data_IF_019400616951
#
_entry.id   IF_019400616951
#
_cell.length_a   1.000
_cell.length_b   1.000
_cell.length_c   1.000
_cell.angle_alpha   90.00
_cell.angle_beta   90.00
_cell.angle_gamma   90.00
#
_symmetry.space_group_name_H-M   'P 1'
#
loop_
_entity.id
_entity.type
_entity.pdbx_description
1 polymer ?
#
# COMPACT_ATOMS: atom_id res chain seq x y z
N UNK A 1 23.65 27.09 -9.64
CA UNK A 1 22.74 27.20 -10.09
C UNK A 1 21.65 26.82 -9.46
N UNK A 2 20.61 27.60 -9.48
CA UNK A 2 19.44 27.50 -8.86
C UNK A 2 18.75 26.30 -9.59
N UNK A 3 17.84 25.03 -8.83
CA UNK A 3 17.37 24.22 -9.00
C UNK A 3 16.22 24.97 -9.38
N UNK A 4 15.52 25.25 -10.47
CA UNK A 4 14.09 25.33 -11.12
C UNK A 4 13.35 24.19 -10.31
N UNK A 5 12.47 23.98 -9.46
CA UNK A 5 11.57 22.87 -9.23
C UNK A 5 10.45 23.03 -10.35
N UNK A 6 10.34 21.89 -10.75
CA UNK A 6 9.60 21.83 -12.11
C UNK A 6 8.24 21.63 -11.23
N UNK A 7 7.38 22.78 -11.72
CA UNK A 7 6.21 22.85 -10.59
C UNK A 7 5.05 21.25 -11.62
N UNK A 8 4.34 20.96 -10.32
CA UNK A 8 3.37 19.49 -10.68
C UNK A 8 2.01 19.75 -10.40
N UNK A 9 1.88 20.85 -9.91
CA UNK A 9 0.65 21.54 -9.50
C UNK A 9 -0.76 21.24 -10.45
N UNK A 10 -0.20 20.56 -11.89
CA UNK A 10 -1.19 20.50 -12.61
C UNK A 10 -1.98 19.17 -12.62
N UNK A 11 -0.82 18.11 -11.73
CA UNK A 11 -0.57 16.82 -12.02
C UNK A 11 -2.39 16.27 -11.08
N UNK A 12 -2.67 17.19 -9.83
CA UNK A 12 -3.96 16.78 -9.09
C UNK A 12 -5.08 16.73 -10.46
N UNK A 13 -5.17 17.96 -11.18
CA UNK A 13 -6.37 17.90 -11.67
C UNK A 13 -6.46 16.61 -12.98
N UNK A 14 -5.08 16.42 -13.54
CA UNK A 14 -5.26 15.38 -14.94
C UNK A 14 -5.34 13.99 -14.29
N UNK A 15 -5.18 13.59 -12.77
CA UNK A 15 -5.62 12.52 -11.82
C UNK A 15 -6.91 12.35 -12.14
N UNK A 16 -8.10 13.32 -12.58
CA UNK A 16 -9.43 13.04 -12.48
C UNK A 16 -9.66 12.95 -14.03
N UNK A 17 -8.79 13.01 -14.64
CA UNK A 17 -8.90 12.89 -16.64
C UNK A 17 -8.45 12.00 -16.75
N UNK A 18 -8.60 10.43 -16.70
CA UNK A 18 -7.80 9.17 -17.19
C UNK A 18 -7.59 9.00 -18.64
N UNK A 19 -8.42 9.71 -19.08
CA UNK A 19 -8.25 9.89 -20.74
C UNK A 19 -6.68 11.25 -21.28
N UNK A 20 -6.30 11.48 -20.48
CA UNK A 20 -4.93 12.44 -20.53
C UNK A 20 -3.81 11.83 -19.76
N UNK A 21 -3.90 10.29 -19.07
CA UNK A 21 -2.49 9.90 -18.58
C UNK A 21 -1.48 9.79 -19.33
N UNK A 22 -1.97 9.53 -20.36
CA UNK A 22 -0.91 8.81 -21.74
C UNK A 22 -0.40 9.78 -22.28
N UNK A 23 -0.34 11.16 -21.59
CA UNK A 23 0.27 12.36 -22.27
C UNK A 23 1.05 12.18 -21.45
N UNK A 24 1.21 11.79 -19.98
CA UNK A 24 1.96 11.87 -19.05
C UNK A 24 3.80 11.01 -19.23
N UNK A 25 4.67 11.65 -19.08
CA UNK A 25 6.16 11.20 -18.17
C UNK A 25 5.90 10.33 -17.75
N UNK A 26 6.92 9.11 -17.63
CA UNK A 26 6.87 8.30 -16.73
C UNK A 26 7.11 8.48 -14.89
N UNK A 27 7.79 9.98 -15.25
CA UNK A 27 8.17 10.67 -13.87
C UNK A 27 7.09 11.58 -13.29
N UNK A 28 5.85 12.29 -14.74
CA UNK A 28 5.22 12.72 -14.00
C UNK A 28 3.47 11.56 -13.72
N UNK A 29 3.77 10.48 -13.82
CA UNK A 29 3.01 9.52 -13.37
C UNK A 29 3.00 9.62 -12.29
N UNK A 30 4.32 8.89 -11.91
CA UNK A 30 4.94 8.28 -10.12
C UNK A 30 4.41 9.84 -9.48
N UNK A 31 4.95 11.39 -9.97
CA UNK A 31 4.36 12.44 -9.13
C UNK A 31 2.84 12.39 -8.92
N UNK A 32 2.08 12.31 -9.81
CA UNK A 32 0.77 12.07 -9.79
C UNK A 32 0.06 11.14 -8.89
N UNK A 33 0.84 9.86 -8.74
CA UNK A 33 0.36 8.45 -8.49
C UNK A 33 0.44 8.78 -6.78
N UNK A 34 1.97 9.16 -6.07
CA UNK A 34 2.53 9.92 -5.28
C UNK A 34 1.48 10.61 -4.70
N UNK A 35 1.18 11.90 -5.14
CA UNK A 35 0.30 12.99 -5.07
C UNK A 35 -1.15 12.36 -4.36
N UNK A 36 -1.43 11.63 -5.44
CA UNK A 36 -3.17 11.58 -5.32
C UNK A 36 -2.87 10.09 -4.20
N UNK A 37 -2.37 9.48 -3.96
CA UNK A 37 -2.03 8.79 -2.40
C UNK A 37 -1.85 9.43 -1.46
N UNK A 38 -1.22 10.30 -1.69
CA UNK A 38 -1.00 10.77 -0.19
C UNK A 38 -2.24 11.96 0.03
N UNK A 39 -2.60 12.25 -0.83
CA UNK A 39 -3.81 13.48 -1.00
C UNK A 39 -5.09 12.48 -0.38
N UNK A 40 -5.18 11.17 -0.93
CA UNK A 40 -6.07 10.39 -0.11
C UNK A 40 -6.03 10.03 1.41
N UNK A 41 -4.78 9.76 1.42
CA UNK A 41 -4.13 9.29 3.15
C UNK A 41 -4.92 10.72 4.22
N UNK A 42 -4.34 11.75 3.66
CA UNK A 42 -4.45 13.08 4.12
C UNK A 42 -6.01 13.34 4.46
N UNK A 43 -6.84 13.42 3.40
CA UNK A 43 -8.30 14.14 3.42
C UNK A 43 -9.48 12.62 3.79
N UNK A 44 -8.98 11.38 3.84
CA UNK A 44 -9.62 10.42 3.71
C UNK A 44 -11.34 10.49 3.02
N UNK A 45 -11.25 10.89 2.19
CA UNK A 45 -12.06 11.24 1.04
C UNK A 45 -12.33 10.13 0.46
N UNK A 46 -13.92 9.22 0.56
CA UNK A 46 -14.17 8.47 0.19
C UNK A 46 -14.03 8.52 -1.82
N UNK A 47 -15.01 9.44 -1.85
CA UNK A 47 -14.99 9.83 -3.32
C UNK A 47 -13.89 9.79 -4.06
N UNK A 48 -12.47 10.05 -4.40
CA UNK A 48 -11.29 9.26 -4.47
C UNK A 48 -10.99 7.86 -4.43
N UNK A 49 -11.42 7.03 -4.20
CA UNK A 49 -11.08 5.69 -3.99
C UNK A 49 -11.18 5.45 -5.84
N UNK A 50 -12.15 5.56 -6.02
CA UNK A 50 -12.37 4.67 -7.65
C UNK A 50 -10.94 5.00 -8.44
N UNK A 51 -11.07 6.71 -8.39
CA UNK A 51 -9.55 7.65 -9.29
C UNK A 51 -8.75 7.14 -8.43
N UNK A 52 -8.46 7.03 -7.16
CA UNK A 52 -6.99 5.96 -6.52
C UNK A 52 -6.69 4.64 -6.95
N UNK A 53 -7.71 3.37 -7.29
CA UNK A 53 -7.64 2.76 -7.68
C UNK A 53 -7.32 2.41 -9.27
N UNK A 54 -7.87 3.43 -10.24
CA UNK A 54 -7.88 2.92 -11.73
C UNK A 54 -6.48 3.67 -11.68
N UNK A 55 -6.17 4.72 -11.55
CA UNK A 55 -4.95 5.16 -11.40
C UNK A 55 -3.99 4.50 -11.33
N UNK A 56 -3.71 4.01 -9.55
CA UNK A 56 -3.07 2.82 -9.41
C UNK A 56 -2.88 1.63 -10.27
N UNK A 57 -3.88 1.15 -11.02
CA UNK A 57 -3.63 -0.34 -12.11
C UNK A 57 -2.80 0.44 -13.18
N UNK A 58 -3.24 1.91 -13.84
CA UNK A 58 -2.47 2.77 -14.64
C UNK A 58 -1.28 2.84 -14.34
N UNK A 59 -0.48 2.94 -13.19
CA UNK A 59 0.58 3.03 -12.59
C UNK A 59 1.10 2.03 -12.64
N UNK A 60 0.32 0.35 -12.22
CA UNK A 60 1.57 -1.23 -12.64
C UNK A 60 1.79 -1.35 -14.05
N UNK A 61 0.75 -1.14 -14.67
CA UNK A 61 0.92 -1.44 -16.22
C UNK A 61 1.67 -0.67 -16.95
N UNK A 62 2.49 0.62 -16.59
CA UNK A 62 3.23 1.46 -17.16
C UNK A 62 4.35 1.84 -16.57
N UNK A 63 4.97 0.72 -15.44
CA UNK A 63 5.58 1.14 -14.44
C UNK A 63 6.78 0.11 -14.01
N UNK A 64 7.64 -0.28 -13.76
CA UNK A 64 8.28 -1.93 -13.04
C UNK A 64 8.14 -1.92 -11.73
N UNK A 65 8.49 -2.40 -11.07
CA UNK A 65 8.26 -3.02 -10.02
C UNK A 65 9.61 -2.32 -8.91
N UNK A 66 10.44 -1.70 -9.19
CA UNK A 66 11.62 -1.38 -8.69
C UNK A 66 11.24 -0.21 -8.72
N UNK A 67 10.70 0.49 -9.70
CA UNK A 67 9.66 2.13 -9.71
C UNK A 67 8.81 2.14 -8.67
N UNK A 68 7.68 0.86 -8.97
CA UNK A 68 6.93 1.53 -7.57
C UNK A 68 7.49 0.88 -6.06
N UNK A 69 8.19 0.10 -6.21
CA UNK A 69 9.49 0.23 -4.61
C UNK A 69 9.58 1.57 -4.43
N UNK A 70 10.34 1.96 -5.21
CA UNK A 70 10.85 3.45 -4.95
C UNK A 70 9.56 4.75 -4.95
N UNK A 71 8.83 4.45 -5.16
CA UNK A 71 7.48 5.20 -5.26
C UNK A 71 6.99 4.89 -3.47
N UNK A 72 6.87 3.64 -3.27
CA UNK A 72 6.58 2.91 -1.59
C UNK A 72 7.33 3.64 -0.74
N UNK A 73 8.44 3.73 -0.97
CA UNK A 73 9.59 3.46 -0.01
C UNK A 73 9.50 5.27 0.15
N UNK A 74 9.39 5.92 -0.91
CA UNK A 74 9.48 7.74 -0.73
C UNK A 74 8.00 8.30 -0.02
N UNK A 75 7.35 7.64 -0.39
CA UNK A 75 5.79 7.89 -0.06
C UNK A 75 6.08 7.51 2.00
N UNK A 76 6.33 6.69 2.19
CA UNK A 76 6.37 5.92 3.43
C UNK A 76 7.16 6.80 4.06
N UNK A 77 8.42 7.28 3.67
CA UNK A 77 8.67 8.33 4.36
C UNK A 77 8.63 9.51 4.75
N UNK A 78 7.52 9.94 3.43
CA UNK A 78 6.80 11.43 3.71
C UNK A 78 5.79 10.99 4.78
N UNK A 79 5.07 9.97 4.80
CA UNK A 79 4.23 9.47 5.83
C UNK A 79 4.72 9.85 7.24
N UNK A 80 6.03 8.85 7.30
CA UNK A 80 6.44 8.83 8.89
C UNK A 80 7.32 10.44 9.28
N UNK A 81 7.77 11.01 8.05
CA UNK A 81 8.55 12.26 8.24
C UNK A 81 7.07 13.75 8.96
N UNK A 82 6.04 13.56 8.02
CA UNK A 82 5.44 14.65 7.62
C UNK A 82 4.11 15.09 8.11
N UNK A 83 3.57 13.57 8.28
CA UNK A 83 2.13 13.55 8.57
C UNK A 83 1.56 11.85 8.69
N UNK A 84 1.77 11.18 9.38
CA UNK A 84 1.83 10.38 10.12
C UNK A 84 -0.19 9.89 10.20
N UNK A 85 -0.63 10.68 10.45
CA UNK A 85 -2.03 10.22 9.93
C UNK A 85 -2.56 10.43 8.43
N UNK A 86 -1.74 10.67 7.43
CA UNK A 86 -1.82 9.98 6.04
C UNK A 86 -1.38 8.50 6.14
N UNK A 87 -1.53 7.62 6.59
CA UNK A 87 -1.06 5.95 6.52
C UNK A 87 -1.79 5.24 5.54
N UNK A 88 -3.48 6.07 5.56
CA UNK A 88 -4.45 5.15 4.34
C UNK A 88 -3.64 6.16 2.61
N UNK A 89 -3.01 6.83 2.67
CA UNK A 89 -2.16 6.33 1.37
C UNK A 89 -1.37 5.23 1.18
N UNK A 90 -1.13 4.52 1.78
CA UNK A 90 0.01 2.82 1.22
C UNK A 90 -1.42 2.16 1.16
N UNK A 91 -2.66 2.19 1.26
CA UNK A 91 -3.39 1.46 1.26
C UNK A 91 -3.96 0.95 -0.81
N UNK A 92 -3.33 1.73 -1.71
CA UNK A 92 -3.34 0.88 -3.15
C UNK A 92 -2.52 -0.34 -2.77
N UNK A 93 -1.28 0.12 -2.48
CA UNK A 93 -0.13 0.02 -2.68
C UNK A 93 -0.53 -2.09 -1.82
N UNK A 94 -1.51 -1.95 -1.09
CA UNK A 94 -1.68 -3.43 -0.36
C UNK A 94 -3.06 -3.90 -1.48
N UNK A 95 -3.83 -3.47 -1.66
CA UNK A 95 -4.97 -3.60 -2.49
C UNK A 95 -4.83 -4.00 -3.75
N UNK A 96 -4.21 -3.26 -4.71
CA UNK A 96 -4.21 -3.07 -5.80
C UNK A 96 -2.87 -3.65 -6.65
N UNK A 97 -1.84 -3.79 -6.18
CA UNK A 97 -1.00 -3.86 -6.33
C UNK A 97 -0.57 -5.53 -6.62
N UNK A 98 0.29 -5.99 -7.66
CA UNK A 98 0.42 -7.08 -8.11
C UNK A 98 1.64 -7.82 -7.83
N UNK A 99 2.82 -7.02 -7.66
CA UNK A 99 4.45 -7.31 -6.75
C UNK A 99 3.47 -8.03 -5.64
N UNK A 100 3.84 -9.33 -4.85
CA UNK A 100 3.48 -9.18 -3.71
C UNK A 100 4.67 -9.13 -2.73
N UNK A 101 6.09 -8.88 -3.12
CA UNK A 101 6.79 -8.38 -2.38
C UNK A 101 6.59 -6.64 -1.64
N UNK A 102 5.94 -5.53 -2.86
CA UNK A 102 5.50 -4.87 -2.64
C UNK A 102 4.22 -4.55 -1.74
N UNK A 103 3.32 -5.53 -1.67
CA UNK A 103 2.66 -5.39 -1.50
C UNK A 103 2.97 -5.94 0.75
N UNK A 104 3.76 -7.04 0.70
CA UNK A 104 4.36 -7.31 1.99
C UNK A 104 5.16 -6.20 2.42
N UNK A 105 5.83 -5.26 1.98
CA UNK A 105 6.77 -4.25 2.63
C UNK A 105 5.47 -3.16 2.92
N UNK A 106 4.73 -2.95 1.61
CA UNK A 106 3.58 -1.89 2.19
C UNK A 106 2.80 -2.28 3.23
N UNK A 107 2.50 -3.79 3.61
CA UNK A 107 1.50 -3.97 4.87
C UNK A 107 2.21 -3.71 6.48
N UNK A 108 3.83 -4.05 6.12
CA UNK A 108 4.94 -3.23 7.23
C UNK A 108 4.74 -2.16 7.12
N UNK A 109 5.25 -1.18 6.70
CA UNK A 109 5.00 0.20 6.65
C UNK A 109 3.90 0.29 7.27
N UNK A 110 2.16 -0.28 6.82
CA UNK A 110 0.95 0.52 7.04
C UNK A 110 0.67 0.15 8.92
N UNK A 111 1.47 -0.95 9.24
CA UNK A 111 1.49 -1.23 10.64
C UNK A 111 2.34 -0.43 11.52
N UNK A 112 3.13 -0.05 11.31
CA UNK A 112 4.18 0.28 11.91
C UNK A 112 3.91 2.22 11.93
N UNK A 113 3.64 2.45 10.60
CA UNK A 113 2.88 4.23 10.81
C UNK A 113 1.72 4.09 11.31
N UNK A 114 0.81 3.38 11.51
CA UNK A 114 -0.26 3.31 12.49
C UNK A 114 0.23 3.46 14.20
N UNK A 115 0.84 2.55 14.42
CA UNK A 115 1.80 3.14 15.58
C UNK A 115 1.98 4.42 15.88
N UNK A 116 2.03 5.29 14.83
CA UNK A 116 2.63 6.76 15.12
C UNK A 116 1.43 7.44 14.69
N UNK A 117 0.29 7.12 14.16
CA UNK A 117 -0.50 7.74 13.83
C UNK A 117 -1.63 7.90 15.02
N UNK A 118 -2.08 6.63 15.63
CA UNK A 118 -3.05 6.61 16.46
C UNK A 118 -2.84 6.44 18.20
N UNK A 119 -1.20 6.51 18.30
CA UNK A 119 -0.82 5.69 19.12
C UNK A 119 -1.23 4.15 19.82
N UNK A 120 -1.48 3.58 18.80
CA UNK A 120 -2.13 2.40 19.14
C UNK A 120 -1.89 1.37 18.04
N UNK A 121 -1.04 0.10 18.29
CA UNK A 121 -0.91 -1.00 17.07
C UNK A 121 -1.45 -1.88 16.74
N UNK A 122 -2.87 -1.80 17.41
CA UNK A 122 -3.99 -2.84 16.78
C UNK A 122 -4.52 -2.05 15.59
N UNK A 123 -4.64 -0.73 15.49
CA UNK A 123 -6.12 -0.23 14.64
C UNK A 123 -5.51 -0.46 13.32
N UNK A 124 -3.63 -0.44 13.07
CA UNK A 124 -3.07 -1.12 11.58
C UNK A 124 -3.33 -2.77 11.49
N UNK A 125 -3.41 -2.98 12.40
CA UNK A 125 -3.45 -4.86 12.24
C UNK A 125 -4.77 -4.96 12.07
N UNK A 126 -5.04 -4.64 12.74
CA UNK A 126 -7.51 -5.06 12.82
C UNK A 126 -7.42 -4.57 11.52
N UNK A 127 -6.83 -3.73 10.46
CA UNK A 127 -7.62 -3.91 9.32
C UNK A 127 -6.79 -4.74 8.16
N UNK A 128 -5.89 -4.93 8.55
CA UNK A 128 -5.12 -5.53 7.57
C UNK A 128 -5.93 -7.06 7.92
N UNK A 129 -6.22 -7.60 9.22
CA UNK A 129 -7.03 -8.91 9.67
C UNK A 129 -8.03 -8.52 9.17
N UNK A 130 -8.56 -7.63 8.82
CA UNK A 130 -10.13 -7.94 8.63
C UNK A 130 -9.71 -8.22 6.93
N UNK A 131 -8.92 -7.48 6.00
CA UNK A 131 -8.82 -7.69 4.58
C UNK A 131 -8.50 -9.61 4.12
N UNK A 132 -7.70 -10.25 5.04
CA UNK A 132 -7.29 -11.03 4.78
C UNK A 132 -8.61 -12.18 5.26
N UNK A 133 -9.48 -11.66 6.07
CA UNK A 133 -10.63 -12.56 6.44
C UNK A 133 -11.91 -12.26 5.35
N UNK A 134 -11.74 -11.17 4.62
CA UNK A 134 -12.74 -10.86 2.93
C UNK A 134 -11.98 -11.67 2.14
N UNK A 135 -11.23 -12.06 2.03
CA UNK A 135 -10.50 -12.34 0.90
C UNK A 135 -8.96 -13.48 1.03
N UNK A 136 -9.94 -14.93 1.71
CA UNK A 136 -8.97 -15.87 2.56
C UNK A 136 -7.70 -16.47 1.25
N UNK A 137 -8.54 -16.54 0.69
CA UNK A 137 -7.94 -17.40 -0.40
C UNK A 137 -6.79 -16.51 -1.58
N UNK A 138 -6.93 -14.99 -1.24
CA UNK A 138 -6.53 -13.96 -2.39
C UNK A 138 -4.78 -14.16 -2.44
N UNK A 139 -4.25 -14.50 -2.81
CA UNK A 139 -2.80 -14.37 -2.74
C UNK A 139 -2.39 -13.05 -2.39
N UNK A 140 -3.33 -12.23 -2.00
CA UNK A 140 -2.29 -10.73 -1.91
C UNK A 140 -2.46 -11.14 -0.23
N UNK A 141 -3.65 -11.95 0.13
CA UNK A 141 -3.79 -12.01 1.67
C UNK A 141 -2.27 -12.62 1.65
N UNK A 142 -2.08 -13.42 1.56
CA UNK A 142 -0.76 -14.12 1.93
C UNK A 142 0.43 -13.49 2.05
N UNK A 143 0.44 -12.62 0.91
CA UNK A 143 1.33 -11.28 1.50
C UNK A 143 1.37 -10.10 2.07
N UNK A 144 0.26 -10.09 2.97
CA UNK A 144 -0.16 -9.01 4.05
C UNK A 144 0.36 -10.29 5.18
N UNK A 145 -0.13 -11.36 4.96
CA UNK A 145 0.50 -12.14 6.30
C UNK A 145 2.05 -12.15 6.43
N UNK A 146 2.77 -12.51 5.27
CA UNK A 146 4.04 -11.92 5.68
C UNK A 146 4.91 -10.86 6.02
N UNK A 147 3.80 -10.19 5.53
CA UNK A 147 4.54 -8.86 5.94
C UNK A 147 4.30 -8.27 8.02
N UNK A 148 2.94 -8.69 8.39
CA UNK A 148 2.41 -9.31 9.28
C UNK A 148 3.56 -9.98 10.24
N UNK A 149 4.16 -11.05 9.72
CA UNK A 149 4.84 -11.76 10.80
C UNK A 149 6.31 -10.71 10.58
N UNK A 150 6.66 -10.50 9.20
CA UNK A 150 7.99 -9.72 9.49
C UNK A 150 7.97 -8.16 11.07
N UNK A 151 7.02 -8.62 11.39
CA UNK A 151 7.37 -7.46 12.02
C UNK A 151 7.64 -8.08 13.88
N UNK A 152 7.63 -9.19 13.67
CA UNK A 152 8.08 -10.29 15.10
C UNK A 152 7.45 -9.82 16.00
N UNK A 153 6.24 -9.25 16.23
CA UNK A 153 5.25 -9.14 17.55
C UNK A 153 4.39 -10.40 17.73
N UNK A 154 4.43 -11.04 19.27
CA UNK A 154 3.82 -12.17 19.40
C UNK A 154 2.28 -11.35 19.15
N UNK A 155 1.73 -10.61 19.65
CA UNK A 155 0.10 -10.39 19.48
C UNK A 155 -0.59 -10.40 18.68
N UNK A 156 0.33 -10.16 17.25
CA UNK A 156 0.25 -10.17 15.61
C UNK A 156 -0.03 -11.70 15.48
N UNK A 157 1.51 -12.20 15.91
CA UNK A 157 1.65 -13.73 15.40
C UNK A 157 -0.13 -15.00 15.98
N UNK A 158 -0.36 -13.93 17.73
CA UNK A 158 -1.72 -14.67 18.17
C UNK A 158 -2.88 -13.94 17.01
N UNK A 159 -3.09 -13.27 16.47
CA UNK A 159 -4.14 -13.19 15.99
C UNK A 159 -4.19 -13.66 14.55
N UNK A 160 -2.92 -14.01 14.02
CA UNK A 160 -2.42 -15.04 13.01
C UNK A 160 -2.92 -16.25 12.53
N UNK A 161 -2.69 -16.08 13.86
CA UNK A 161 -2.79 -18.09 14.75
C UNK A 161 -4.57 -17.95 14.35
N UNK A 162 -5.23 -17.42 14.89
CA UNK A 162 -6.61 -16.99 14.65
C UNK A 162 -7.32 -17.02 13.32
N UNK A 163 -6.75 -16.69 12.49
CA UNK A 163 -7.33 -16.96 11.25
C UNK A 163 -6.89 -17.79 9.65
N UNK A 164 -5.74 -18.87 10.88
CA UNK A 164 -5.13 -19.58 9.83
C UNK A 164 -6.18 -20.91 9.42
N UNK A 165 -6.80 -21.12 9.98
CA UNK A 165 -7.73 -22.43 9.57
C UNK A 165 -9.10 -21.92 8.96
N UNK A 166 -8.67 -20.25 8.08
CA UNK A 166 -9.84 -20.15 7.27
C UNK A 166 -9.55 -19.94 5.71
N UNK A 167 -8.15 -20.33 5.84
CA UNK A 167 -7.15 -19.76 4.50
C UNK A 167 -7.10 -20.56 3.62
N UNK A 168 -7.13 -19.96 2.51
CA UNK A 168 -7.23 -21.06 1.18
C UNK A 168 -5.69 -21.59 1.03
N UNK A 169 -5.61 -22.82 -0.30
CA UNK A 169 -4.73 -23.82 -0.47
C UNK A 169 -3.15 -23.00 -1.14
N UNK A 170 -4.09 -21.68 -1.81
CA UNK A 170 -3.12 -20.85 -2.50
C UNK A 170 -1.99 -19.97 -1.70
N UNK A 171 -2.60 -19.28 -0.36
CA UNK A 171 -2.32 -18.83 0.44
C UNK A 171 -1.50 -19.38 1.33
N UNK A 172 -1.72 -20.48 1.79
CA UNK A 172 -1.05 -21.71 2.88
C UNK A 172 0.71 -22.03 1.82
N UNK A 173 0.36 -22.41 0.53
CA UNK A 173 1.58 -22.94 -0.26
C UNK A 173 2.39 -21.52 -0.35
N UNK A 174 2.00 -19.97 -0.78
CA UNK A 174 2.74 -19.05 -0.62
C UNK A 174 3.91 -18.76 0.94
N UNK A 175 2.86 -18.90 1.86
CA UNK A 175 3.45 -19.15 3.15
C UNK A 175 4.46 -19.93 3.36
N UNK A 176 4.36 -21.23 3.57
CA UNK A 176 5.02 -21.98 3.34
C UNK A 176 6.78 -22.37 2.89
N UNK A 177 6.33 -21.78 1.07
CA UNK A 177 7.29 -21.34 0.20
C UNK A 177 8.30 -20.07 0.96
N UNK A 178 7.95 -19.34 1.75
CA UNK A 178 8.45 -18.10 2.45
C UNK A 178 9.20 -18.71 3.72
N UNK A 179 9.05 -19.88 4.24
CA UNK A 179 9.46 -20.55 5.47
C UNK A 179 8.41 -19.78 6.49
N UNK A 180 7.12 -20.10 6.38
CA UNK A 180 6.19 -19.55 7.51
C UNK A 180 5.64 -20.83 7.48
N UNK A 181 5.59 -21.64 8.49
CA UNK A 181 4.78 -22.46 8.88
C UNK A 181 3.98 -22.17 10.19
N UNK A 182 2.73 -21.47 10.35
CA UNK A 182 2.30 -21.46 11.16
C UNK A 182 1.43 -22.54 11.90
#
# INVERSE_FOLDING_TARGET
>A
MANQKKDYSYLDKIALQADKWDELDKNELQVMAFRTCFLYGESRNKNIIPVLFRMFEYLIENTTSEERTKLLTALSSVIRKNNPKAVMALFPFIQVETDGQIVRTASQFFVNLSVLSNKEFHSGTNILMELIKDAPEDRNSAYIILGLTDIENEKINQMLRAVKPQLGNEVISILHNNGVQF
#
